data_IF_493836117436
#
_entry.id   IF_493836117436
#
_cell.length_a   1.000
_cell.length_b   1.000
_cell.length_c   1.000
_cell.angle_alpha   90.00
_cell.angle_beta   90.00
_cell.angle_gamma   90.00
#
_symmetry.space_group_name_H-M   'P 1'
#
loop_
_entity.id
_entity.type
_entity.pdbx_description
1 polymer ?
#
# COMPACT_ATOMS: atom_id res chain seq x y z
N UNK A 1 -39.07 69.74 -3.99
CA UNK A 1 -38.87 68.89 -5.33
C UNK A 1 -37.85 67.84 -4.39
N UNK A 2 -38.41 66.93 -3.79
CA UNK A 2 -37.81 65.76 -2.84
C UNK A 2 -36.91 65.19 -3.66
N UNK A 3 -35.80 64.99 -3.51
CA UNK A 3 -34.80 63.65 -3.94
C UNK A 3 -34.96 62.44 -3.04
N UNK A 4 -35.31 61.45 -3.94
CA UNK A 4 -35.37 60.23 -3.12
C UNK A 4 -33.91 59.50 -3.68
N UNK A 5 -33.28 59.17 -2.92
CA UNK A 5 -32.10 58.03 -2.87
C UNK A 5 -32.30 56.90 -2.47
N UNK A 6 -32.39 56.33 -3.63
CA UNK A 6 -32.27 54.84 -3.99
C UNK A 6 -30.96 54.54 -3.70
N UNK A 7 -30.86 53.34 -2.46
CA UNK A 7 -30.01 52.63 -1.76
C UNK A 7 -29.91 50.95 -2.36
N UNK A 8 -28.93 51.20 -3.07
CA UNK A 8 -28.41 50.20 -4.04
C UNK A 8 -28.32 48.89 -3.28
N UNK A 9 -28.48 48.15 -2.40
CA UNK A 9 -28.12 46.94 -1.69
C UNK A 9 -27.45 45.56 -2.49
N UNK A 10 -26.04 45.78 -3.11
CA UNK A 10 -25.42 44.79 -3.22
C UNK A 10 -25.52 43.50 -1.99
N UNK A 11 -26.45 42.57 -2.81
CA UNK A 11 -26.01 41.33 -1.90
C UNK A 11 -24.88 40.76 -2.53
N UNK A 12 -23.71 40.00 -1.99
CA UNK A 12 -22.87 39.82 -2.48
C UNK A 12 -23.12 37.87 -1.78
N UNK A 13 -23.70 37.67 -2.90
CA UNK A 13 -23.71 36.00 -2.46
C UNK A 13 -22.43 35.38 -2.60
N UNK A 14 -21.70 35.25 -2.02
CA UNK A 14 -20.48 34.43 -1.86
C UNK A 14 -20.58 32.85 -2.57
N UNK A 15 -20.23 32.52 -3.67
CA UNK A 15 -20.07 31.27 -4.39
C UNK A 15 -18.56 30.88 -3.67
N UNK A 16 -18.62 29.61 -2.86
CA UNK A 16 -18.17 29.02 -1.92
C UNK A 16 -17.62 28.41 -3.14
N UNK A 17 -16.62 28.31 -3.98
CA UNK A 17 -15.92 27.26 -4.65
C UNK A 17 -15.79 26.05 -3.58
N UNK A 18 -16.29 25.14 -3.53
CA UNK A 18 -15.80 23.87 -2.83
C UNK A 18 -14.45 23.21 -3.70
N UNK A 19 -13.65 23.15 -2.99
CA UNK A 19 -11.81 22.83 -3.64
C UNK A 19 -12.60 21.30 -3.71
N UNK A 20 -12.57 21.32 -4.88
CA UNK A 20 -12.87 20.21 -5.36
C UNK A 20 -11.70 18.92 -5.28
N UNK A 21 -11.23 18.48 -4.90
CA UNK A 21 -10.11 17.62 -4.12
C UNK A 21 -9.40 16.20 -5.05
N UNK A 22 -8.68 15.96 -5.63
CA UNK A 22 -8.35 15.13 -6.35
C UNK A 22 -8.45 13.54 -5.60
N UNK A 23 -9.73 13.04 -6.04
CA UNK A 23 -9.52 11.53 -5.30
C UNK A 23 -8.56 10.62 -5.43
N UNK A 24 -7.81 10.30 -3.89
CA UNK A 24 -6.82 9.29 -3.71
C UNK A 24 -7.29 8.08 -4.74
N UNK A 25 -6.68 6.95 -4.69
CA UNK A 25 -6.61 5.61 -5.18
C UNK A 25 -6.29 5.05 -4.10
N UNK A 26 -7.89 3.52 -3.45
CA UNK A 26 -7.86 3.37 -2.12
C UNK A 26 -6.72 1.83 -2.36
N UNK A 27 -5.41 1.64 -1.10
CA UNK A 27 -5.12 0.45 -0.85
C UNK A 27 -5.38 -0.66 -0.32
N UNK A 28 -6.32 -1.84 -0.63
CA UNK A 28 -6.32 -2.27 1.32
C UNK A 28 -5.41 -3.09 1.68
N UNK A 29 -4.79 -2.76 2.67
CA UNK A 29 -3.88 -3.01 3.80
C UNK A 29 -3.72 -4.48 4.16
N UNK A 30 -2.76 -5.78 3.44
CA UNK A 30 -3.28 -6.95 3.76
C UNK A 30 -3.89 -7.67 3.01
N UNK A 31 -4.75 -7.27 1.94
CA UNK A 31 -6.19 -7.33 1.02
C UNK A 31 -7.00 -6.93 2.07
N UNK A 32 -8.54 -6.74 1.49
CA UNK A 32 -9.51 -6.95 2.29
C UNK A 32 -9.89 -7.43 3.17
N UNK A 33 -9.74 -8.18 3.97
CA UNK A 33 -9.94 -8.88 4.95
C UNK A 33 -10.61 -8.34 6.26
N UNK A 34 -11.34 -6.98 5.99
CA UNK A 34 -12.77 -7.11 7.05
C UNK A 34 -13.94 -7.54 6.87
N UNK A 35 -13.48 -8.20 5.60
CA UNK A 35 -14.93 -8.99 5.06
C UNK A 35 -14.96 -10.28 5.46
N UNK A 36 -15.90 -11.43 5.99
CA UNK A 36 -16.33 -12.39 6.59
C UNK A 36 -15.01 -13.22 5.87
N UNK A 37 -14.52 -14.39 6.43
CA UNK A 37 -14.19 -15.69 5.64
C UNK A 37 -12.43 -15.35 4.86
N UNK A 38 -12.47 -14.09 5.58
CA UNK A 38 -10.97 -13.56 5.14
C UNK A 38 -9.76 -13.53 6.49
N UNK A 39 -8.58 -13.57 6.17
CA UNK A 39 -7.16 -13.10 7.43
C UNK A 39 -6.51 -11.85 6.53
N UNK A 40 -6.11 -11.23 7.21
CA UNK A 40 -4.62 -10.62 7.05
C UNK A 40 -3.76 -11.37 5.89
N UNK A 41 -3.00 -10.86 4.39
CA UNK A 41 -2.49 -11.40 4.14
C UNK A 41 -3.19 -13.01 3.27
N UNK A 42 -4.40 -13.34 3.39
CA UNK A 42 -4.71 -14.58 3.25
C UNK A 42 -4.97 -14.31 1.38
N UNK A 43 -5.23 -15.38 0.85
CA UNK A 43 -6.04 -15.43 -0.59
C UNK A 43 -7.20 -14.89 -0.27
N UNK A 44 -8.36 -15.16 0.07
CA UNK A 44 -9.74 -14.65 0.17
C UNK A 44 -9.38 -12.90 0.55
N UNK A 45 -8.38 -12.45 1.54
CA UNK A 45 -8.39 -11.00 1.30
C UNK A 45 -8.00 -10.37 0.18
N UNK A 46 -7.42 -11.43 -0.77
CA UNK A 46 -7.09 -10.66 -1.91
C UNK A 46 -8.39 -10.32 -3.14
N UNK A 47 -8.62 -11.59 -3.05
CA UNK A 47 -10.15 -12.42 -3.81
C UNK A 47 -11.49 -11.49 -3.33
N UNK A 48 -11.55 -10.73 -2.08
CA UNK A 48 -12.43 -9.61 -2.03
C UNK A 48 -12.14 -8.41 -2.20
N UNK A 49 -10.70 -8.27 -2.35
CA UNK A 49 -10.52 -6.68 -2.59
C UNK A 49 -10.64 -6.79 -4.41
N UNK A 50 -10.55 -7.32 -5.34
CA UNK A 50 -10.13 -7.79 -6.33
C UNK A 50 -12.25 -7.70 -6.97
N UNK A 51 -12.78 -8.65 -5.90
CA UNK A 51 -14.69 -8.53 -5.92
C UNK A 51 -14.98 -7.13 -5.68
N UNK A 52 -14.71 -6.32 -4.62
CA UNK A 52 -14.87 -4.99 -4.07
C UNK A 52 -14.31 -4.09 -5.19
N UNK A 53 -13.46 -4.54 -6.20
CA UNK A 53 -12.72 -3.50 -7.58
C UNK A 53 -11.98 -2.15 -6.82
N UNK A 54 -11.10 -2.79 -5.21
CA UNK A 54 -10.33 -1.82 -4.50
C UNK A 54 -9.53 -1.77 -5.31
N UNK A 55 -8.75 -0.94 -5.85
CA UNK A 55 -7.95 0.15 -6.81
C UNK A 55 -6.36 -1.00 -6.56
N UNK A 56 -6.05 -1.06 -4.98
CA UNK A 56 -4.91 -1.92 -5.02
C UNK A 56 -5.24 -2.53 -3.83
N UNK A 57 -4.34 -3.92 -3.69
CA UNK A 57 -4.39 -4.58 -2.43
C UNK A 57 -2.84 -5.07 -2.10
N UNK A 58 -2.36 -4.38 -0.94
CA UNK A 58 -0.91 -4.95 -0.09
C UNK A 58 -1.03 -6.24 0.36
N UNK A 59 0.03 -6.59 0.43
CA UNK A 59 0.74 -7.91 0.96
C UNK A 59 1.76 -7.92 0.83
N UNK A 60 2.34 -8.51 2.29
CA UNK A 60 3.74 -8.75 3.03
C UNK A 60 4.23 -9.99 2.54
N UNK A 61 5.59 -9.91 1.92
CA UNK A 61 6.33 -11.25 1.71
C UNK A 61 7.49 -11.51 2.83
N UNK A 62 8.24 -12.63 3.19
CA UNK A 62 9.06 -13.28 3.93
C UNK A 62 9.76 -14.43 2.73
N UNK A 63 11.30 -14.54 2.88
CA UNK A 63 11.64 -15.93 2.55
C UNK A 63 11.54 -16.92 3.63
N UNK A 64 11.40 -18.56 3.37
CA UNK A 64 11.58 -19.37 4.14
C UNK A 64 12.86 -19.61 4.80
N UNK A 65 13.89 -20.86 4.72
CA UNK A 65 14.50 -21.05 5.16
C UNK A 65 15.04 -21.86 4.21
N UNK A 66 13.97 -22.22 3.16
CA UNK A 66 14.11 -23.51 2.31
C UNK A 66 14.17 -22.22 1.16
N UNK A 67 14.14 -21.06 1.48
CA UNK A 67 14.31 -20.12 -0.30
C UNK A 67 12.80 -19.56 -0.68
N UNK A 68 11.41 -20.42 0.02
CA UNK A 68 9.95 -20.27 -0.76
C UNK A 68 9.75 -18.60 -0.17
N UNK A 69 8.97 -18.35 -1.00
CA UNK A 69 8.24 -16.35 -0.26
C UNK A 69 7.15 -16.79 -0.24
N UNK A 70 6.89 -16.35 0.96
CA UNK A 70 5.58 -16.34 1.48
C UNK A 70 5.02 -15.36 1.76
N UNK A 71 3.50 -14.95 1.75
CA UNK A 71 2.61 -13.67 2.20
C UNK A 71 2.20 -13.98 3.63
N UNK A 72 3.64 -13.44 4.41
CA UNK A 72 3.33 -12.81 5.87
C UNK A 72 3.80 -12.15 6.46
N UNK A 73 3.42 -11.42 6.53
CA UNK A 73 3.92 -9.88 7.73
C UNK A 73 5.40 -10.58 8.46
N UNK A 74 4.97 -10.92 9.52
CA UNK A 74 6.05 -11.03 10.38
C UNK A 74 7.80 -12.08 10.28
N UNK A 75 8.60 -11.86 10.63
CA UNK A 75 9.58 -12.82 10.92
C UNK A 75 8.84 -13.61 11.75
N UNK A 76 7.94 -13.48 12.89
CA UNK A 76 7.36 -14.50 13.68
C UNK A 76 5.87 -14.95 12.95
N UNK A 77 5.65 -16.51 13.18
CA UNK A 77 4.45 -16.57 12.73
C UNK A 77 3.63 -17.41 14.23
N UNK A 78 2.58 -17.49 14.18
CA UNK A 78 1.69 -16.33 13.97
C UNK A 78 1.69 -15.30 14.43
N UNK A 79 1.61 -13.80 13.91
CA UNK A 79 2.29 -12.41 14.03
C UNK A 79 1.70 -12.36 15.82
N UNK A 80 0.91 -12.94 16.64
CA UNK A 80 0.52 -12.88 18.15
C UNK A 80 1.38 -13.25 18.88
N UNK A 81 1.77 -12.85 20.18
CA UNK A 81 2.94 -13.14 21.25
C UNK A 81 2.71 -14.10 22.24
N UNK A 82 1.50 -14.26 21.96
CA UNK A 82 0.96 -15.16 22.87
C UNK A 82 0.85 -16.54 21.96
N UNK A 83 0.63 -16.56 21.07
CA UNK A 83 0.67 -17.84 19.84
C UNK A 83 1.26 -18.81 20.07
N UNK A 84 0.99 -20.08 20.36
CA UNK A 84 1.62 -21.66 20.16
C UNK A 84 0.59 -22.63 19.41
N UNK A 85 1.75 -23.07 18.66
CA UNK A 85 2.84 -23.03 17.90
C UNK A 85 3.16 -21.05 17.60
N UNK A 86 4.49 -20.75 17.93
CA UNK A 86 5.14 -19.53 16.99
C UNK A 86 6.01 -19.63 16.74
N UNK A 87 6.76 -19.61 15.00
CA UNK A 87 7.53 -20.14 14.93
C UNK A 87 8.02 -18.68 14.26
N UNK A 88 9.69 -19.10 13.97
CA UNK A 88 10.25 -17.54 12.86
C UNK A 88 10.49 -18.49 11.47
N UNK A 89 10.02 -17.53 10.05
CA UNK A 89 10.05 -18.00 9.09
C UNK A 89 11.20 -18.09 8.76
N UNK A 90 12.46 -17.13 8.93
CA UNK A 90 13.69 -17.34 8.03
C UNK A 90 13.68 -18.75 8.28
N UNK A 91 13.74 -19.17 9.84
CA UNK A 91 14.02 -20.56 10.31
C UNK A 91 13.60 -21.35 10.32
N UNK A 92 12.21 -21.38 9.48
CA UNK A 92 11.74 -21.99 9.07
C UNK A 92 11.40 -22.86 7.63
N UNK A 93 11.01 -23.87 7.44
CA UNK A 93 10.26 -24.59 5.87
C UNK A 93 8.98 -23.70 5.09
N UNK A 94 8.91 -23.84 4.07
CA UNK A 94 7.60 -23.42 3.96
C UNK A 94 6.33 -24.24 4.88
N UNK A 95 6.64 -25.96 4.80
CA UNK A 95 5.94 -26.91 5.33
C UNK A 95 5.54 -26.55 6.54
N UNK A 96 6.64 -25.90 7.30
CA UNK A 96 6.59 -25.84 8.44
C UNK A 96 5.53 -24.45 8.95
N UNK A 97 5.86 -23.31 8.17
CA UNK A 97 4.46 -22.31 8.27
C UNK A 97 3.41 -22.73 8.35
N UNK A 98 3.53 -23.59 7.02
CA UNK A 98 1.58 -23.40 6.50
C UNK A 98 1.08 -24.52 7.72
N UNK A 99 1.98 -25.20 8.22
CA UNK A 99 1.05 -26.40 8.88
C UNK A 99 0.61 -25.43 10.01
N UNK A 100 0.83 -24.15 10.08
CA UNK A 100 0.03 -23.32 11.01
C UNK A 100 -0.73 -22.88 10.43
N UNK A 101 -2.09 -22.96 10.44
CA UNK A 101 -3.56 -21.99 9.52
C UNK A 101 -3.62 -20.44 9.78
N UNK A 102 -3.99 -19.76 8.95
CA UNK A 102 -4.80 -18.21 9.60
C UNK A 102 -5.69 -18.68 10.27
N UNK A 103 -6.23 -17.88 11.02
CA UNK A 103 -7.39 -17.42 12.25
C UNK A 103 -8.84 -18.15 11.31
N UNK A 104 -9.07 -17.92 9.89
CA UNK A 104 -9.86 -18.06 8.90
C UNK A 104 -9.88 -20.14 8.24
N UNK A 105 -8.98 -20.22 8.88
CA UNK A 105 -8.31 -21.91 8.24
C UNK A 105 -7.64 -21.80 6.70
N UNK A 106 -7.32 -21.03 6.40
CA UNK A 106 -6.55 -20.87 4.98
C UNK A 106 -5.13 -21.07 5.34
N UNK A 107 -4.29 -21.44 4.50
CA UNK A 107 -2.82 -21.71 4.61
C UNK A 107 -1.96 -20.72 4.50
N UNK A 108 -1.18 -20.26 5.19
CA UNK A 108 -0.50 -19.03 4.44
C UNK A 108 -0.01 -19.56 2.91
N UNK A 109 -0.23 -18.49 2.47
CA UNK A 109 0.02 -18.96 0.49
C UNK A 109 1.41 -18.25 0.26
N UNK A 110 1.59 -18.93 -0.91
CA UNK A 110 2.81 -18.07 -1.32
C UNK A 110 2.92 -17.79 -2.13
N UNK A 111 3.82 -16.66 -2.74
CA UNK A 111 3.41 -15.09 -3.76
C UNK A 111 3.31 -16.04 -4.83
N UNK A 112 3.57 -17.27 -4.95
CA UNK A 112 3.35 -17.62 -6.22
C UNK A 112 1.87 -18.41 -6.98
N UNK A 113 0.67 -18.41 -5.23
CA UNK A 113 -0.39 -18.95 -5.42
C UNK A 113 -0.93 -17.05 -5.64
N UNK A 114 -0.44 -16.05 -4.94
CA UNK A 114 -1.01 -14.41 -4.74
C UNK A 114 -1.11 -14.23 -6.09
N UNK A 115 -0.21 -14.66 -7.16
CA UNK A 115 0.60 -14.21 -8.54
C UNK A 115 -0.72 -14.77 -9.79
N UNK A 116 -0.97 -15.97 -9.23
CA UNK A 116 -2.02 -16.90 -10.11
C UNK A 116 -3.07 -16.40 -9.65
N UNK A 117 -3.82 -16.10 -8.52
CA UNK A 117 -5.25 -14.94 -8.15
C UNK A 117 -5.06 -14.12 -8.78
N UNK A 118 -4.16 -13.40 -9.10
CA UNK A 118 -3.68 -11.95 -9.78
C UNK A 118 -4.33 -12.14 -11.18
N UNK A 119 -4.11 -12.96 -12.01
CA UNK A 119 -4.31 -13.80 -13.37
C UNK A 119 -5.51 -13.57 -13.12
N UNK A 120 -6.60 -13.71 -12.43
CA UNK A 120 -8.05 -14.37 -12.40
C UNK A 120 -8.53 -12.58 -12.62
N UNK A 121 -8.18 -11.74 -12.46
CA UNK A 121 -8.95 -10.17 -12.22
C UNK A 121 -7.30 -9.02 -12.79
N UNK A 122 -8.11 -8.12 -13.48
CA UNK A 122 -7.14 -6.82 -13.98
C UNK A 122 -7.73 -5.76 -13.04
N UNK A 123 -8.77 -5.85 -11.98
CA UNK A 123 -9.08 -4.87 -11.61
C UNK A 123 -8.51 -3.65 -9.89
N UNK A 124 -7.39 -4.90 -9.79
CA UNK A 124 -6.99 -4.62 -8.50
C UNK A 124 -5.13 -4.85 -9.09
N UNK A 125 -4.38 -3.90 -8.80
CA UNK A 125 -3.21 -3.48 -8.49
C UNK A 125 -2.53 -4.23 -7.21
N UNK A 126 -1.47 -5.13 -7.26
CA UNK A 126 -0.79 -5.69 -6.10
C UNK A 126 0.57 -4.95 -5.77
N UNK A 127 0.33 -4.52 -4.27
CA UNK A 127 1.17 -3.91 -3.68
C UNK A 127 1.98 -4.93 -3.02
N UNK A 128 3.17 -5.33 -3.25
CA UNK A 128 3.97 -6.15 -2.88
C UNK A 128 5.19 -5.83 -1.59
N UNK A 129 4.86 -5.65 -0.65
CA UNK A 129 5.87 -5.20 0.63
C UNK A 129 6.77 -6.55 0.71
N UNK A 130 7.87 -6.03 -0.07
CA UNK A 130 9.08 -7.04 0.59
C UNK A 130 9.79 -6.68 2.10
N UNK A 131 9.69 -7.05 3.04
CA UNK A 131 10.41 -6.92 4.41
C UNK A 131 11.56 -7.54 4.45
N UNK A 132 12.04 -6.57 5.81
CA UNK A 132 13.54 -6.83 5.57
C UNK A 132 13.81 -8.30 6.21
N UNK A 133 15.17 -8.64 5.01
CA UNK A 133 15.23 -10.23 5.55
C UNK A 133 16.46 -10.34 6.38
N UNK A 134 17.26 -11.31 6.47
CA UNK A 134 18.21 -11.13 7.39
C UNK A 134 19.53 -10.53 7.38
N UNK A 135 20.04 -10.65 5.98
CA UNK A 135 21.42 -10.56 5.18
C UNK A 135 20.81 -9.61 4.08
N UNK A 136 22.02 -8.91 3.57
CA UNK A 136 21.69 -8.14 2.33
C UNK A 136 21.62 -9.19 0.67
N UNK A 137 22.30 -10.42 1.04
CA UNK A 137 22.40 -11.85 0.35
C UNK A 137 20.79 -11.91 0.56
N UNK A 138 20.35 -12.18 1.05
CA UNK A 138 18.94 -12.72 1.05
C UNK A 138 17.66 -11.19 1.01
N UNK A 139 18.15 -10.26 1.20
CA UNK A 139 17.27 -9.15 0.29
C UNK A 139 17.43 -8.97 -0.75
N UNK A 140 18.76 -9.00 -1.57
CA UNK A 140 18.68 -9.58 -2.62
C UNK A 140 17.82 -10.63 -2.81
N UNK A 141 17.96 -11.87 -2.84
CA UNK A 141 17.56 -12.88 -3.31
C UNK A 141 16.12 -12.89 -3.19
N UNK A 142 15.31 -12.18 -2.03
CA UNK A 142 14.03 -12.21 -2.17
C UNK A 142 13.58 -11.63 -3.47
N UNK A 143 14.45 -10.42 -3.95
CA UNK A 143 14.18 -9.39 -4.92
C UNK A 143 13.77 -9.98 -6.64
N UNK A 144 15.22 -10.84 -6.04
CA UNK A 144 15.25 -11.95 -7.46
C UNK A 144 13.93 -12.85 -7.78
N UNK A 145 13.81 -13.34 -6.72
CA UNK A 145 12.52 -14.16 -6.92
C UNK A 145 11.51 -13.85 -7.03
N UNK A 146 10.85 -12.47 -6.45
CA UNK A 146 9.79 -11.69 -6.57
C UNK A 146 9.53 -11.48 -7.88
N UNK A 147 10.61 -10.47 -8.91
CA UNK A 147 10.72 -10.08 -9.82
C UNK A 147 10.82 -11.03 -10.71
N UNK A 148 11.01 -12.69 -10.82
CA UNK A 148 11.38 -13.64 -11.41
C UNK A 148 9.81 -13.95 -11.89
N UNK A 149 8.85 -13.98 -10.81
CA UNK A 149 7.76 -14.79 -10.12
C UNK A 149 6.80 -14.17 -11.06
N UNK A 150 7.09 -12.94 -10.92
CA UNK A 150 5.86 -11.22 -11.58
C UNK A 150 6.44 -11.91 -12.80
N UNK A 151 7.66 -11.71 -13.30
CA UNK A 151 7.66 -11.90 -15.30
C UNK A 151 7.32 -13.28 -15.34
N UNK A 152 7.21 -14.30 -15.15
CA UNK A 152 6.93 -15.40 -14.75
C UNK A 152 4.93 -15.55 -15.53
N UNK A 153 4.77 -15.02 -14.64
CA UNK A 153 2.84 -14.55 -14.44
C UNK A 153 2.58 -13.51 -15.51
N UNK A 154 3.70 -12.90 -16.31
CA UNK A 154 3.49 -11.51 -16.86
C UNK A 154 2.48 -10.42 -16.32
N UNK A 155 2.56 -10.17 -14.96
CA UNK A 155 2.24 -8.99 -14.34
C UNK A 155 2.31 -7.77 -14.15
N UNK A 156 3.92 -7.48 -14.41
CA UNK A 156 4.76 -6.36 -14.60
C UNK A 156 4.14 -4.58 -14.16
N UNK A 157 2.80 -5.38 -15.17
CA UNK A 157 1.99 -3.85 -15.34
C UNK A 157 0.82 -3.67 -14.27
N UNK A 158 1.06 -4.51 -13.48
CA UNK A 158 -0.09 -4.86 -12.40
C UNK A 158 0.27 -4.66 -10.97
N UNK A 159 1.63 -4.95 -11.21
CA UNK A 159 2.60 -5.05 -9.58
C UNK A 159 3.10 -3.55 -9.08
N UNK A 160 3.07 -3.29 -7.83
CA UNK A 160 3.87 -2.15 -7.26
C UNK A 160 5.01 -2.49 -6.11
N UNK A 161 5.90 -1.98 -6.15
CA UNK A 161 6.58 -2.58 -4.79
C UNK A 161 6.68 -1.70 -3.61
N UNK A 162 6.87 -2.09 -2.38
CA UNK A 162 7.00 -1.27 -1.75
C UNK A 162 8.47 -1.57 -0.48
N UNK A 163 9.62 -1.27 0.20
CA UNK A 163 10.02 -1.69 1.28
C UNK A 163 10.83 -0.88 2.16
N UNK A 164 11.29 -1.45 3.27
CA UNK A 164 11.36 -0.24 4.16
C UNK A 164 12.95 0.11 4.56
N UNK A 165 14.17 -0.80 3.49
CA UNK A 165 15.24 -0.94 3.46
C UNK A 165 15.62 0.22 2.13
N UNK A 166 16.39 0.73 1.92
CA UNK A 166 17.04 0.92 0.86
C UNK A 166 17.84 0.23 0.14
N UNK A 167 18.83 -0.85 0.58
CA UNK A 167 18.70 -1.80 -0.63
C UNK A 167 17.95 -2.77 -1.27
N UNK A 168 16.90 -3.05 -0.59
CA UNK A 168 15.89 -3.59 -1.47
C UNK A 168 15.21 -2.72 -2.32
N UNK A 169 15.06 -1.36 -2.24
CA UNK A 169 14.92 -0.52 -3.20
C UNK A 169 15.46 -0.19 -4.40
N UNK A 170 17.00 0.06 -4.27
CA UNK A 170 18.12 -0.44 -5.34
C UNK A 170 18.03 -1.80 -5.90
N UNK A 171 17.67 -2.69 -5.04
CA UNK A 171 17.88 -4.19 -6.07
C UNK A 171 16.36 -3.84 -7.06
N UNK A 172 15.66 -3.43 -6.25
CA UNK A 172 14.40 -3.29 -7.10
C UNK A 172 14.63 -2.60 -8.18
N UNK A 173 15.07 -1.33 -8.34
CA UNK A 173 15.47 -0.41 -9.19
C UNK A 173 16.49 -1.13 -10.47
N UNK A 174 17.21 -1.71 -10.03
CA UNK A 174 18.51 -2.95 -10.41
C UNK A 174 17.55 -4.04 -11.68
N UNK A 175 17.18 -4.59 -10.90
CA UNK A 175 16.13 -5.59 -11.78
C UNK A 175 14.92 -6.06 -12.06
N UNK A 176 14.01 -4.54 -11.35
CA UNK A 176 12.56 -4.59 -12.10
C UNK A 176 12.79 -4.01 -13.50
N UNK A 177 11.59 -4.33 -14.26
CA UNK A 177 11.72 -3.77 -15.24
C UNK A 177 12.14 -2.50 -15.61
N UNK A 178 12.46 -1.50 -16.16
CA UNK A 178 12.22 -0.13 -16.41
C UNK A 178 11.18 0.64 -16.34
N UNK A 179 10.42 1.56 -15.13
CA UNK A 179 9.34 1.99 -15.00
C UNK A 179 8.92 1.61 -13.97
N UNK A 180 9.30 0.62 -13.34
CA UNK A 180 8.41 -0.28 -12.54
C UNK A 180 8.09 1.03 -10.98
N UNK A 181 6.85 0.94 -10.21
CA UNK A 181 6.80 1.33 -8.97
C UNK A 181 7.31 1.27 -8.34
N UNK A 182 7.95 1.56 -7.93
CA UNK A 182 9.00 1.38 -6.46
C UNK A 182 8.16 2.09 -4.86
N UNK A 183 8.25 2.03 -3.80
CA UNK A 183 8.35 3.65 -2.92
C UNK A 183 9.15 2.92 -1.86
N UNK A 184 9.44 4.05 -1.19
CA UNK A 184 10.11 3.65 0.09
C UNK A 184 9.73 4.33 0.98
N UNK A 185 9.28 3.18 2.26
CA UNK A 185 8.42 3.24 3.39
C UNK A 185 8.63 3.65 4.98
N UNK A 186 10.06 4.22 5.29
CA UNK A 186 10.72 4.47 6.10
C UNK A 186 10.38 5.64 7.10
N UNK A 187 10.13 6.81 6.09
CA UNK A 187 10.00 8.19 6.36
C UNK A 187 10.95 8.91 6.69
N UNK A 188 12.33 8.71 7.40
CA UNK A 188 13.39 9.10 7.50
C UNK A 188 14.12 9.87 5.91
N UNK A 189 14.02 9.57 5.09
CA UNK A 189 14.34 9.97 3.94
C UNK A 189 13.15 11.08 3.35
N UNK A 190 14.07 12.69 2.60
CA UNK A 190 13.08 13.19 2.02
C UNK A 190 13.09 12.55 0.51
N UNK A 191 11.76 13.10 -0.20
CA UNK A 191 11.56 12.89 -1.35
C UNK A 191 12.78 12.77 -2.39
N UNK A 192 13.57 14.09 -2.65
CA UNK A 192 14.66 13.61 -3.46
C UNK A 192 15.61 12.43 -3.05
N UNK A 193 15.80 12.85 -1.72
CA UNK A 193 16.77 11.21 -1.69
C UNK A 193 15.82 9.78 -2.44
N UNK A 194 15.08 9.62 -2.18
CA UNK A 194 13.87 8.88 -2.55
C UNK A 194 14.02 8.76 -4.27
N UNK A 195 14.13 9.75 -4.87
CA UNK A 195 14.06 10.03 -6.16
C UNK A 195 15.43 9.54 -6.63
N UNK A 196 16.50 10.02 -6.29
CA UNK A 196 17.98 9.10 -6.49
C UNK A 196 18.09 7.93 -6.37
N UNK A 197 17.14 7.38 -5.46
CA UNK A 197 17.71 5.40 -5.02
C UNK A 197 16.26 5.47 -6.05
N UNK A 198 16.02 5.51 -7.09
CA UNK A 198 15.19 5.34 -7.98
C UNK A 198 13.45 4.77 -7.71
N UNK A 199 13.14 5.42 -6.74
CA UNK A 199 11.87 5.44 -6.18
C UNK A 199 10.76 6.41 -6.90
N UNK A 200 10.00 5.88 -7.49
CA UNK A 200 8.60 6.00 -8.13
C UNK A 200 7.66 7.08 -7.05
N UNK A 201 7.85 6.54 -5.88
CA UNK A 201 6.52 7.21 -4.53
C UNK A 201 7.52 7.41 -3.61
N UNK A 202 7.01 7.98 -2.57
CA UNK A 202 7.36 7.89 -0.91
C UNK A 202 6.32 7.09 -0.78
N UNK A 203 6.21 6.13 0.38
CA UNK A 203 4.74 5.57 1.05
C UNK A 203 5.49 5.46 2.31
N UNK A 204 4.38 6.36 2.99
CA UNK A 204 5.09 7.12 4.79
C UNK A 204 4.19 6.83 5.19
N UNK A 205 4.17 6.70 6.47
CA UNK A 205 3.30 6.25 7.77
C UNK A 205 2.34 7.64 7.70
N UNK A 206 1.32 8.23 7.50
CA UNK A 206 0.40 9.49 7.90
C UNK A 206 0.93 10.21 8.57
N UNK A 207 1.32 9.98 9.58
CA UNK A 207 1.86 10.84 10.93
C UNK A 207 3.03 11.37 10.71
N UNK A 208 4.33 10.80 9.75
CA UNK A 208 5.42 11.28 9.14
C UNK A 208 5.15 12.84 8.39
N UNK A 209 3.60 12.03 7.40
CA UNK A 209 3.49 13.50 6.26
C UNK A 209 2.95 14.20 7.22
N UNK A 210 1.93 14.06 8.53
CA UNK A 210 1.45 15.19 9.37
C UNK A 210 2.41 16.06 9.35
N UNK A 211 3.74 15.66 10.02
CA UNK A 211 4.71 16.79 10.51
C UNK A 211 5.79 16.96 9.45
N UNK A 212 5.70 16.80 8.52
CA UNK A 212 5.96 16.56 7.43
C UNK A 212 5.67 17.08 5.99
N UNK A 213 4.27 18.14 6.31
CA UNK A 213 3.27 18.13 4.86
C UNK A 213 4.22 18.70 3.43
N UNK A 214 5.14 19.07 3.94
CA UNK A 214 5.73 19.77 2.39
C UNK A 214 6.01 18.92 1.52
N UNK A 215 6.95 17.66 2.17
CA UNK A 215 7.25 16.23 1.62
C UNK A 215 6.03 15.89 0.47
N UNK A 216 4.98 16.65 0.51
CA UNK A 216 3.89 15.48 -0.21
C UNK A 216 4.00 16.61 -1.53
N UNK A 217 4.25 17.86 -1.47
CA UNK A 217 4.55 18.63 -2.64
C UNK A 217 5.70 18.59 -3.29
N UNK A 218 7.03 18.54 -2.42
CA UNK A 218 8.52 18.07 -3.11
C UNK A 218 8.23 16.99 -3.81
N UNK A 219 7.32 15.87 -3.20
CA UNK A 219 7.24 14.57 -3.93
C UNK A 219 6.54 14.91 -5.26
N UNK A 220 5.75 15.70 -5.61
CA UNK A 220 4.71 16.25 -6.70
C UNK A 220 5.43 16.72 -7.72
N UNK A 221 6.62 17.79 -7.62
CA UNK A 221 7.41 18.88 -8.05
C UNK A 221 8.50 17.78 -8.59
N UNK A 222 8.68 16.24 -7.68
CA UNK A 222 9.52 15.71 -8.30
C UNK A 222 9.26 14.38 -9.26
N UNK A 223 7.48 14.78 -9.96
CA UNK A 223 7.01 13.54 -10.41
C UNK A 223 6.93 12.42 -9.93
N UNK A 224 6.85 12.37 -8.10
CA UNK A 224 6.68 11.02 -7.67
C UNK A 224 5.14 11.17 -7.09
N UNK A 225 4.60 9.59 -6.89
CA UNK A 225 3.31 9.73 -5.80
C UNK A 225 3.24 9.73 -4.47
N UNK A 226 2.82 10.20 -3.91
CA UNK A 226 3.19 9.95 -2.36
C UNK A 226 1.69 8.79 -2.11
N UNK A 227 1.96 7.85 -1.43
CA UNK A 227 1.17 7.11 -0.40
C UNK A 227 1.15 6.94 1.27
N UNK A 228 0.21 6.97 1.70
CA UNK A 228 -0.08 7.32 3.37
C UNK A 228 -0.58 5.80 3.70
N UNK A 229 0.65 5.64 4.67
CA UNK A 229 -0.29 4.14 6.03
C UNK A 229 -0.46 3.89 7.07
N UNK A 230 -1.01 3.14 8.18
CA UNK A 230 -2.16 2.52 7.73
C UNK A 230 -3.47 3.78 8.22
N UNK A 231 -4.08 3.96 7.00
CA UNK A 231 -4.97 5.28 7.84
C UNK A 231 -6.36 4.60 7.66
N UNK A 232 -6.51 4.59 9.13
CA UNK A 232 -8.09 4.03 9.45
C UNK A 232 -9.09 4.57 10.11
N UNK A 233 -8.46 5.97 10.66
CA UNK A 233 -9.57 7.15 11.07
C UNK A 233 -10.21 7.69 10.11
N UNK A 234 -11.26 7.94 10.18
CA UNK A 234 -11.74 9.27 9.25
C UNK A 234 -11.30 10.30 9.81
N UNK A 235 -11.05 11.56 10.38
CA UNK A 235 -10.23 12.35 10.62
C UNK A 235 -8.61 12.55 9.97
N UNK A 236 -7.81 11.24 9.94
CA UNK A 236 -6.73 10.72 9.20
C UNK A 236 -6.78 10.77 7.57
N UNK A 237 -8.10 9.81 7.24
CA UNK A 237 -8.67 10.06 5.78
C UNK A 237 -8.96 11.32 5.24
N UNK A 238 -9.50 12.04 5.40
CA UNK A 238 -9.67 13.66 5.34
C UNK A 238 -8.92 14.44 5.51
N UNK A 239 -8.06 14.68 6.25
CA UNK A 239 -6.52 15.20 6.09
C UNK A 239 -5.53 14.35 5.17
N UNK A 240 -5.84 13.18 4.85
CA UNK A 240 -4.87 12.73 3.49
C UNK A 240 -5.59 13.75 2.25
N UNK A 241 -7.03 13.23 1.79
CA UNK A 241 -7.51 14.16 1.05
C UNK A 241 -7.52 15.36 0.32
N UNK A 242 -7.22 16.34 1.81
CA UNK A 242 -6.79 17.38 1.61
C UNK A 242 -5.67 18.00 1.22
N UNK A 243 -4.49 17.00 1.80
CA UNK A 243 -3.50 17.57 1.71
C UNK A 243 -3.23 16.39 0.02
N UNK A 244 -3.57 16.04 -0.39
CA UNK A 244 -3.17 15.44 -2.17
C UNK A 244 -2.42 14.51 -1.88
N UNK A 245 -2.67 13.88 -0.66
CA UNK A 245 -2.19 12.20 -0.98
C UNK A 245 -2.77 11.33 -1.92
N UNK A 246 -1.81 10.95 -3.03
CA UNK A 246 -2.34 10.10 -3.82
C UNK A 246 -2.87 8.58 -4.02
N UNK A 247 -2.12 8.10 -2.49
CA UNK A 247 -2.89 6.34 -2.46
C UNK A 247 -3.14 6.93 -1.17
N UNK A 248 -4.31 5.95 -0.48
CA UNK A 248 -4.61 5.75 0.86
C UNK A 248 -4.48 4.33 1.12
N UNK A 249 -3.42 3.52 1.91
CA UNK A 249 -3.71 1.86 2.05
C UNK A 249 -3.86 2.01 3.76
N UNK A 250 -5.18 1.54 3.18
CA UNK A 250 -6.04 1.37 5.02
C UNK A 250 -6.78 0.13 5.12
N UNK A 251 -7.16 -0.55 5.97
CA UNK A 251 -7.64 -1.68 7.08
C UNK A 251 -9.26 -1.87 6.58
N UNK A 252 -9.63 -0.31 5.95
CA UNK A 252 -11.88 -0.25 5.94
C UNK A 252 -11.42 0.12 4.54
N UNK A 253 -11.24 -0.02 3.83
CA UNK A 253 -11.48 0.57 2.43
C UNK A 253 -13.44 0.96 1.66
N UNK A 254 -14.36 0.39 2.87
CA UNK A 254 -15.50 0.58 2.84
C UNK A 254 -15.57 2.44 3.14
N UNK A 255 -15.34 2.88 4.78
CA UNK A 255 -15.32 4.29 5.22
C UNK A 255 -14.31 5.33 4.10
N UNK A 256 -13.27 4.48 3.75
CA UNK A 256 -12.98 5.05 3.20
C UNK A 256 -13.28 5.38 1.73
N UNK A 257 -13.70 4.44 0.82
CA UNK A 257 -14.72 4.67 -0.49
C UNK A 257 -15.77 5.77 -0.15
N UNK A 258 -16.31 5.58 1.09
CA UNK A 258 -17.40 6.60 1.43
C UNK A 258 -17.13 7.87 1.56
N UNK A 259 -15.78 8.46 2.26
CA UNK A 259 -15.34 9.06 2.70
C UNK A 259 -14.62 10.21 1.29
N UNK A 260 -14.43 9.45 -0.13
CA UNK A 260 -14.44 9.98 -1.29
C UNK A 260 -15.08 10.38 -1.68
N UNK A 261 -16.44 9.75 -1.89
CA UNK A 261 -17.79 9.89 -2.63
C UNK A 261 -18.02 11.52 -1.89
N UNK A 262 -17.99 12.01 -0.70
CA UNK A 262 -18.81 12.76 0.39
C UNK A 262 -17.30 14.52 -0.24
N UNK A 263 -16.33 14.19 -0.68
CA UNK A 263 -15.14 15.00 -0.12
C UNK A 263 -14.53 15.35 -2.13
N UNK A 264 -14.70 14.65 -2.95
CA UNK A 264 -14.39 14.73 -4.17
C UNK A 264 -15.26 14.52 -5.03
N UNK A 265 -16.13 15.23 -5.24
CA UNK A 265 -17.31 15.30 -6.20
C UNK A 265 -17.03 16.15 -7.18
#
# INVERSE_FOLDING_TARGET
MKKILILLVATMIGFSASAQYKAPKIIAHRGFHAKENAERNSLNALKNAQKAKIWGSECDIQLTKDGEVLVVHGPHYPEAKDASPRIHVHHSTKEQVQAILLKNGEVVPTLEEYLQQMTKSKNTILIIEIKNQPTPQLETEIVEKTVALVAKYNLQNEVEYIAFRPWVCWELARLAPKGTKIAYLNGDYNPAYCKAMGCAGIDYKHTVLKRKPKWIKEAHDLGMYVNAWTVNKEEDIRWCIENGVDYITTDDPVLTKKLLKEMCK
#
